data_IF_947296440734
#
_entry.id   IF_947296440734
#
_cell.length_a   1.000
_cell.length_b   1.000
_cell.length_c   1.000
_cell.angle_alpha   90.00
_cell.angle_beta   90.00
_cell.angle_gamma   90.00
#
_symmetry.space_group_name_H-M   'P 1'
#
loop_
_entity.id
_entity.type
_entity.pdbx_description
1 polymer ?
#
# COMPACT_ATOMS: atom_id res chain seq x y z
N UNK A 1 -17.32 -1.50 -5.84
CA UNK A 1 -16.01 -0.46 -6.19
C UNK A 1 -15.30 -1.64 -6.98
N UNK A 2 -14.57 -1.15 -7.71
CA UNK A 2 -13.61 -2.01 -8.48
C UNK A 2 -12.29 -2.93 -8.08
N UNK A 3 -11.34 -2.04 -6.63
CA UNK A 3 -10.58 -2.26 -5.77
C UNK A 3 -11.50 -3.71 -5.03
N UNK A 4 -12.69 -3.77 -4.40
CA UNK A 4 -13.22 -4.54 -3.66
C UNK A 4 -13.52 -5.70 -4.49
N UNK A 5 -13.75 -5.77 -5.56
CA UNK A 5 -13.94 -6.78 -6.48
C UNK A 5 -12.60 -7.78 -7.46
N UNK A 6 -11.68 -6.96 -7.18
CA UNK A 6 -10.54 -7.69 -7.29
C UNK A 6 -10.34 -8.70 -5.97
N UNK A 7 -10.45 -8.63 -4.68
CA UNK A 7 -10.32 -9.30 -3.20
C UNK A 7 -10.32 -8.18 -2.01
N UNK A 8 -11.34 -8.95 -1.30
CA UNK A 8 -10.86 -8.10 -0.28
C UNK A 8 -10.02 -7.33 0.65
N UNK A 9 -8.90 -8.22 0.55
CA UNK A 9 -7.48 -7.87 1.09
C UNK A 9 -6.75 -6.39 0.56
N UNK A 10 -7.08 -6.28 -0.81
CA UNK A 10 -6.96 -5.16 -1.82
C UNK A 10 -7.07 -4.17 -1.30
N UNK A 11 -8.94 -4.13 -0.66
CA UNK A 11 -9.21 -3.08 -0.69
C UNK A 11 -9.16 -2.81 1.07
N UNK A 12 -9.27 -3.67 1.79
CA UNK A 12 -8.61 -3.40 3.25
C UNK A 12 -6.46 -2.40 3.08
N UNK A 13 -6.18 -3.02 2.17
CA UNK A 13 -4.73 -2.30 2.05
C UNK A 13 -4.78 -0.86 1.57
N UNK A 14 -5.89 -0.24 0.99
CA UNK A 14 -6.19 1.16 0.37
C UNK A 14 -6.68 2.03 1.63
N UNK A 15 -8.04 1.42 2.60
CA UNK A 15 -8.00 1.60 3.86
C UNK A 15 -7.43 1.95 5.53
N UNK A 16 -6.31 0.57 5.19
CA UNK A 16 -5.08 1.11 6.33
C UNK A 16 -4.04 1.53 5.86
N UNK A 17 -3.67 1.92 4.81
CA UNK A 17 -2.65 2.22 3.66
C UNK A 17 -1.76 0.88 4.46
N UNK A 18 -0.49 0.88 3.12
CA UNK A 18 0.33 0.21 3.76
C UNK A 18 2.25 1.14 3.91
N UNK A 19 2.55 0.85 5.16
CA UNK A 19 4.35 1.21 5.17
C UNK A 19 5.13 0.21 4.84
N UNK A 20 6.10 0.37 4.06
CA UNK A 20 7.36 -0.54 4.61
C UNK A 20 7.67 -1.12 5.71
N UNK A 21 7.98 -2.26 5.78
CA UNK A 21 8.40 -2.80 7.06
C UNK A 21 9.93 -2.54 7.56
N UNK A 22 9.77 -1.85 9.09
CA UNK A 22 11.04 -1.50 9.45
C UNK A 22 11.36 -2.76 9.98
N UNK A 23 12.94 -2.39 10.50
CA UNK A 23 13.89 -3.21 11.69
C UNK A 23 13.19 -3.15 12.75
N UNK A 24 13.16 -3.93 13.70
CA UNK A 24 12.67 -3.53 15.30
C UNK A 24 13.93 -3.98 15.65
N UNK A 25 14.22 -3.42 17.05
CA UNK A 25 15.36 -3.51 17.95
C UNK A 25 15.09 -4.56 19.23
N UNK A 26 16.05 -5.20 19.87
CA UNK A 26 15.82 -6.16 20.81
C UNK A 26 14.49 -5.63 21.83
N UNK A 27 14.13 -4.78 21.86
CA UNK A 27 13.20 -4.21 22.68
C UNK A 27 11.81 -4.33 21.91
N UNK A 28 12.03 -4.36 21.00
CA UNK A 28 10.77 -4.02 19.94
C UNK A 28 10.30 -2.44 19.09
N UNK A 29 11.19 -1.56 19.33
CA UNK A 29 10.84 -0.59 19.20
C UNK A 29 11.50 -0.92 17.47
N UNK A 30 10.99 0.58 16.81
CA UNK A 30 11.22 0.59 15.51
C UNK A 30 12.88 1.27 15.34
N UNK A 31 13.45 0.71 14.70
CA UNK A 31 14.60 1.80 14.24
C UNK A 31 14.71 2.43 13.14
N UNK A 32 13.91 2.58 12.31
CA UNK A 32 13.29 3.51 11.10
C UNK A 32 13.89 3.12 10.18
N UNK A 33 15.08 1.97 10.19
CA UNK A 33 15.46 0.99 9.24
C UNK A 33 14.52 0.18 8.23
N UNK A 34 14.43 0.27 7.24
CA UNK A 34 13.55 -0.38 6.27
C UNK A 34 14.42 -2.02 6.32
N UNK A 35 13.14 -2.94 6.71
CA UNK A 35 13.48 -4.29 6.47
C UNK A 35 13.49 -4.56 4.84
N UNK A 36 14.38 -5.42 4.51
CA UNK A 36 14.87 -5.96 3.50
C UNK A 36 13.93 -7.31 2.85
N UNK A 37 13.46 -7.32 1.77
CA UNK A 37 12.51 -7.57 1.17
C UNK A 37 12.51 -9.49 1.84
N UNK A 38 13.96 -10.16 1.66
CA UNK A 38 14.40 -11.61 2.11
C UNK A 38 13.86 -11.69 2.99
N UNK A 39 13.68 -10.78 4.63
CA UNK A 39 13.41 -10.83 5.88
C UNK A 39 12.05 -10.74 6.10
N UNK A 40 11.02 -10.12 5.42
CA UNK A 40 9.63 -9.93 5.28
C UNK A 40 8.90 -11.09 5.92
N UNK A 41 7.95 -10.94 7.06
CA UNK A 41 7.52 -11.82 7.54
C UNK A 41 6.44 -12.07 6.08
N UNK A 42 5.22 -13.42 6.48
CA UNK A 42 4.11 -13.87 5.43
C UNK A 42 3.12 -12.63 5.50
N UNK A 43 2.74 -11.93 6.66
CA UNK A 43 2.04 -10.58 6.75
C UNK A 43 2.40 -9.65 6.43
N UNK A 44 3.62 -9.41 6.33
CA UNK A 44 4.50 -7.93 5.26
C UNK A 44 4.30 -8.17 3.79
N UNK A 45 4.39 -9.33 3.28
CA UNK A 45 4.12 -10.09 2.11
C UNK A 45 2.96 -9.90 1.74
N UNK A 46 2.03 -10.69 2.73
CA UNK A 46 0.30 -10.40 2.20
C UNK A 46 -0.28 -8.57 2.08
N UNK A 47 0.30 -7.87 2.75
CA UNK A 47 0.22 -6.56 2.83
C UNK A 47 0.73 -5.70 2.33
N UNK A 48 1.49 -6.28 1.98
CA UNK A 48 2.43 -5.52 0.79
C UNK A 48 1.95 -6.00 -1.10
N UNK A 49 1.28 -7.05 -1.44
CA UNK A 49 0.93 -7.95 -2.31
C UNK A 49 -0.59 -7.26 -2.61
N UNK A 50 -1.08 -6.67 -1.51
CA UNK A 50 -2.70 -6.12 -1.16
C UNK A 50 -2.33 -4.19 -1.73
N UNK A 51 -1.38 -3.93 -1.26
CA UNK A 51 -0.93 -2.59 -1.69
C UNK A 51 -0.80 -2.79 -2.72
N UNK A 52 0.30 -3.22 -3.48
CA UNK A 52 0.69 -4.27 -4.97
C UNK A 52 -0.41 -3.57 -5.81
N UNK A 53 -0.86 -4.76 -5.70
CA UNK A 53 -2.00 -5.00 -6.76
C UNK A 53 -3.62 -3.68 -6.58
N UNK A 54 -3.54 -2.70 -5.11
CA UNK A 54 -4.13 -2.00 -5.54
C UNK A 54 -3.69 -0.24 -6.53
N UNK A 55 -2.55 -0.55 -6.59
CA UNK A 55 -1.19 0.08 -7.01
C UNK A 55 -1.44 0.05 -8.65
N UNK A 56 -1.59 -1.03 -8.66
CA UNK A 56 -1.73 -1.59 -10.12
C UNK A 56 -2.90 -1.40 -11.05
N UNK A 57 -3.97 -1.74 -10.26
CA UNK A 57 -5.23 -1.37 -10.44
C UNK A 57 -5.71 0.39 -10.96
N UNK A 58 -4.93 1.11 -9.84
CA UNK A 58 -5.18 2.54 -9.78
C UNK A 58 -4.73 3.24 -11.03
N UNK A 59 -3.33 3.02 -11.44
CA UNK A 59 -2.46 3.34 -12.36
C UNK A 59 -2.62 3.00 -13.83
N UNK A 60 -3.72 1.44 -13.94
CA UNK A 60 -4.02 1.26 -14.81
C UNK A 60 -5.62 1.86 -15.32
N UNK A 61 -6.28 1.62 -14.32
CA UNK A 61 -7.60 2.46 -14.07
C UNK A 61 -8.28 3.95 -14.39
N UNK A 62 -6.78 4.70 -13.86
CA UNK A 62 -6.88 6.15 -14.19
C UNK A 62 -5.54 6.73 -14.97
N UNK A 63 -6.17 7.29 -16.38
CA UNK A 63 -5.62 7.79 -17.33
C UNK A 63 -4.02 9.10 -16.75
N UNK A 64 -3.13 8.85 -17.12
CA UNK A 64 -1.63 9.72 -17.31
C UNK A 64 -1.92 11.18 -16.72
N UNK A 65 -2.59 11.94 -17.62
CA UNK A 65 -3.35 13.19 -17.32
C UNK A 65 -4.19 13.07 -15.97
N UNK A 66 -4.97 12.13 -15.49
CA UNK A 66 -6.15 12.25 -14.63
C UNK A 66 -5.18 12.14 -13.15
N UNK A 67 -3.94 11.07 -13.33
CA UNK A 67 -3.62 10.57 -12.11
C UNK A 67 -2.16 11.99 -11.55
N UNK A 68 -2.00 12.46 -12.85
CA UNK A 68 -1.45 14.53 -12.48
C UNK A 68 -2.30 15.00 -11.56
N UNK A 69 -3.28 15.29 -12.21
CA UNK A 69 -4.44 16.07 -10.92
C UNK A 69 -4.85 15.76 -9.84
N UNK A 70 -4.69 13.90 -9.73
CA UNK A 70 -5.11 13.39 -8.50
C UNK A 70 -4.01 13.21 -7.41
N UNK A 71 -2.74 13.66 -8.05
CA UNK A 71 -1.35 13.40 -6.87
C UNK A 71 -1.38 14.70 -6.08
N UNK A 72 -1.65 15.71 -6.95
CA UNK A 72 -1.84 17.23 -6.26
C UNK A 72 -2.83 17.62 -5.44
N UNK A 73 -3.82 16.76 -5.57
CA UNK A 73 -5.03 16.31 -4.79
C UNK A 73 -4.52 16.08 -3.32
N UNK A 74 -5.00 17.36 -2.49
CA UNK A 74 -4.41 17.13 -0.93
C UNK A 74 -5.83 17.19 0.06
N UNK A 75 -6.91 17.05 -0.53
CA UNK A 75 -8.54 16.33 0.02
C UNK A 75 -9.55 15.61 -0.79
N UNK A 76 -9.84 14.50 -0.18
CA UNK A 76 -10.92 14.08 -1.19
C UNK A 76 -12.41 15.31 -1.43
N UNK A 77 -12.89 14.50 -2.20
CA UNK A 77 -14.19 15.16 -2.50
C UNK A 77 -15.05 14.56 -1.01
N UNK A 78 -16.12 15.17 -0.61
CA UNK A 78 -17.31 15.14 0.59
C UNK A 78 -17.77 13.86 -0.10
#
# INVERSE_FOLDING_TARGET
AFLKSIDSRTWKAVLKGWSHPVITDKEGKSTLELKAEEDWSKDDDEQALGNSKALNALFNGVDTKMFKLIKHCVVAKD
#
